data_IF_327692142503
#
_entry.id   IF_327692142503
#
_cell.length_a   1.000
_cell.length_b   1.000
_cell.length_c   1.000
_cell.angle_alpha   90.00
_cell.angle_beta   90.00
_cell.angle_gamma   90.00
#
_symmetry.space_group_name_H-M   'P 1'
#
loop_
_entity.id
_entity.type
_entity.pdbx_description
1 polymer ?
#
# COMPACT_ATOMS: atom_id res chain seq x y z
N UNK A 1 -1.51 11.51 33.51
CA UNK A 1 -0.07 11.67 33.29
C UNK A 1 -0.13 10.96 31.95
N UNK A 2 -0.75 11.62 30.71
CA UNK A 2 -0.82 11.37 28.79
C UNK A 2 0.31 11.12 28.49
N UNK A 3 0.38 8.96 28.71
CA UNK A 3 1.76 8.86 27.67
C UNK A 3 2.17 9.33 26.45
N UNK A 4 2.63 10.18 25.96
CA UNK A 4 2.81 10.14 24.69
C UNK A 4 2.60 9.27 23.95
N UNK A 5 2.17 8.73 22.69
CA UNK A 5 2.80 7.81 21.62
C UNK A 5 3.88 8.18 20.98
N UNK A 6 4.87 7.47 20.62
CA UNK A 6 6.17 7.55 20.29
C UNK A 6 6.13 8.14 18.65
N UNK A 7 6.59 9.25 17.98
CA UNK A 7 6.24 9.41 16.41
C UNK A 7 6.75 8.61 15.12
N UNK A 8 6.92 6.85 15.83
CA UNK A 8 7.67 6.27 14.66
C UNK A 8 6.69 5.25 14.25
N UNK A 9 5.32 5.03 14.22
CA UNK A 9 3.97 4.25 13.89
C UNK A 9 3.39 5.37 12.15
N UNK A 10 4.29 6.15 11.84
CA UNK A 10 2.71 7.24 10.40
C UNK A 10 3.89 6.40 9.32
N UNK A 11 4.97 6.29 9.37
CA UNK A 11 5.54 5.54 8.02
C UNK A 11 5.16 4.35 7.10
N UNK A 12 4.24 3.75 7.48
CA UNK A 12 3.47 2.50 6.75
C UNK A 12 2.38 2.49 6.77
N UNK A 13 1.37 3.23 6.74
CA UNK A 13 0.03 3.02 6.75
C UNK A 13 -0.61 3.98 5.42
N UNK A 14 -0.27 3.02 4.28
CA UNK A 14 -0.93 3.24 3.42
C UNK A 14 -3.00 2.43 3.80
N UNK A 15 -3.35 3.46 4.28
CA UNK A 15 -4.74 3.50 4.85
C UNK A 15 -5.85 2.85 3.49
N UNK A 16 -6.21 1.63 3.51
CA UNK A 16 -7.12 1.30 2.60
C UNK A 16 -8.31 2.00 3.11
N UNK A 17 -8.72 2.91 2.16
CA UNK A 17 -9.88 3.94 1.90
C UNK A 17 -11.27 3.17 1.88
N UNK A 18 -10.87 2.44 2.93
CA UNK A 18 -12.78 1.74 4.18
C UNK A 18 -13.13 2.86 4.27
N UNK A 19 -14.28 3.23 3.33
CA UNK A 19 -15.29 4.62 3.74
C UNK A 19 -16.60 4.26 2.94
N UNK A 20 -17.21 3.80 4.06
CA UNK A 20 -18.99 3.58 3.45
C UNK A 20 -19.64 4.85 2.89
N UNK A 21 -20.58 4.44 1.52
CA UNK A 21 -20.82 5.27 1.12
C UNK A 21 -22.03 6.25 1.91
N UNK A 22 -21.83 7.15 1.84
CA UNK A 22 -22.75 8.34 2.83
C UNK A 22 -22.12 8.74 4.12
N UNK A 23 -21.04 8.06 4.54
CA UNK A 23 -19.74 8.62 5.21
C UNK A 23 -18.97 9.77 5.03
N UNK A 24 -18.35 10.24 5.92
CA UNK A 24 -17.27 11.06 5.75
C UNK A 24 -16.06 10.77 5.65
N UNK A 25 -15.41 10.80 4.65
CA UNK A 25 -13.67 10.39 4.50
C UNK A 25 -13.17 11.28 5.04
N UNK A 26 -12.11 11.35 6.04
CA UNK A 26 -11.06 11.51 7.16
C UNK A 26 -9.96 11.09 6.93
N UNK A 27 -8.69 11.43 6.06
CA UNK A 27 -7.49 11.72 6.16
C UNK A 27 -6.74 12.65 6.85
N UNK A 28 -5.97 12.43 8.16
CA UNK A 28 -5.85 14.02 8.84
C UNK A 28 -4.24 13.77 8.69
N UNK A 29 -3.79 15.12 8.69
CA UNK A 29 -2.10 15.54 9.25
C UNK A 29 -1.40 14.67 8.63
N UNK A 30 -1.71 14.56 6.89
CA UNK A 30 -0.73 14.04 5.88
C UNK A 30 -0.15 15.21 5.09
N UNK A 31 1.08 14.67 4.52
CA UNK A 31 1.93 15.40 3.99
C UNK A 31 1.34 15.68 2.01
N UNK A 32 1.52 16.34 1.44
CA UNK A 32 1.09 15.85 -0.08
C UNK A 32 1.40 14.89 -1.04
N UNK A 33 3.13 14.55 -0.60
CA UNK A 33 3.61 13.22 -0.85
C UNK A 33 2.75 11.88 -0.67
N UNK A 34 2.02 11.89 1.18
CA UNK A 34 1.69 10.74 1.14
C UNK A 34 0.27 10.51 1.12
N UNK A 35 -0.31 11.84 0.66
CA UNK A 35 -2.02 11.81 -0.12
C UNK A 35 -1.55 10.99 -1.46
N UNK A 36 -1.22 11.91 -2.28
CA UNK A 36 -0.51 11.12 -3.85
C UNK A 36 -0.27 9.76 -3.57
N UNK A 37 0.45 9.24 -2.72
CA UNK A 37 0.74 7.63 -2.89
C UNK A 37 -0.61 7.12 -2.12
N UNK A 38 -1.69 7.40 -1.31
CA UNK A 38 -2.60 6.68 -0.82
C UNK A 38 -3.75 6.87 -2.04
N UNK A 39 -3.75 7.91 -2.93
CA UNK A 39 -4.76 7.84 -4.20
C UNK A 39 -4.15 6.92 -5.13
N UNK A 40 -3.01 7.03 -5.48
CA UNK A 40 -2.86 6.01 -6.43
C UNK A 40 -2.18 4.76 -6.50
N UNK A 41 -2.33 4.57 -4.86
CA UNK A 41 -1.78 3.14 -4.29
C UNK A 41 -0.38 2.54 -4.32
N UNK A 42 0.25 3.38 -4.47
CA UNK A 42 2.19 3.48 -4.51
C UNK A 42 2.84 3.38 -3.33
N UNK A 43 4.02 2.85 -3.13
CA UNK A 43 5.04 2.90 -2.71
C UNK A 43 6.10 4.50 -2.42
N UNK A 44 6.72 4.77 -1.51
CA UNK A 44 7.68 6.26 -1.42
C UNK A 44 8.38 6.22 -2.87
N UNK A 45 9.49 5.23 -3.03
CA UNK A 45 10.17 4.66 -4.07
C UNK A 45 9.52 4.54 -5.37
N UNK A 46 8.20 4.48 -5.55
CA UNK A 46 7.09 4.72 -6.88
C UNK A 46 7.11 6.15 -7.36
N UNK A 47 7.12 6.96 -6.35
CA UNK A 47 7.03 8.34 -6.54
C UNK A 47 8.23 9.13 -7.09
N UNK A 48 8.23 9.68 -8.15
CA UNK A 48 9.07 10.74 -8.44
C UNK A 48 8.26 12.50 -8.53
N UNK A 49 9.14 13.18 -8.74
CA UNK A 49 8.36 14.80 -8.51
C UNK A 49 9.69 15.67 -8.06
N UNK A 50 9.06 17.01 -8.17
CA UNK A 50 10.13 17.88 -7.18
C UNK A 50 10.09 17.96 -6.17
N UNK A 51 12.04 18.32 -5.97
CA UNK A 51 12.63 18.44 -4.56
C UNK A 51 11.75 18.04 -3.24
N UNK A 52 11.03 19.57 -3.20
CA UNK A 52 10.40 20.14 -2.27
C UNK A 52 9.08 18.83 -1.95
N UNK A 53 8.62 17.99 -2.77
CA UNK A 53 7.45 16.99 -2.31
C UNK A 53 8.46 15.84 -2.33
N UNK A 54 9.12 15.50 -2.70
CA UNK A 54 9.85 14.04 -2.60
C UNK A 54 10.87 13.66 -1.18
N UNK A 55 11.48 15.51 -1.00
CA UNK A 55 12.98 15.22 0.02
C UNK A 55 12.95 16.36 0.18
N UNK A 56 11.82 16.98 1.13
CA UNK A 56 11.52 18.68 1.36
C UNK A 56 13.11 18.80 1.84
N UNK A 57 13.51 19.86 2.16
CA UNK A 57 14.48 20.10 3.22
C UNK A 57 13.97 21.17 4.24
N UNK A 58 14.48 20.88 5.54
CA UNK A 58 13.93 20.78 6.80
C UNK A 58 13.78 19.86 7.53
N UNK A 59 13.14 20.33 8.78
CA UNK A 59 12.72 19.50 9.49
C UNK A 59 11.44 18.61 9.30
N UNK A 60 11.20 17.40 9.68
CA UNK A 60 9.95 17.12 9.57
C UNK A 60 8.45 17.53 9.60
N UNK A 61 8.55 18.22 11.47
CA UNK A 61 7.57 19.08 11.64
C UNK A 61 7.19 20.65 10.79
N UNK A 62 8.23 20.96 9.89
CA UNK A 62 8.12 22.06 9.18
C UNK A 62 7.45 22.26 7.68
N UNK A 63 7.38 21.21 7.08
CA UNK A 63 6.79 20.31 5.89
C UNK A 63 4.76 20.88 6.29
N UNK A 64 4.34 20.98 5.43
CA UNK A 64 3.00 21.26 5.22
C UNK A 64 2.08 20.13 5.94
N UNK A 65 1.44 19.86 6.60
CA UNK A 65 0.32 18.57 6.65
C UNK A 65 -1.60 19.17 6.19
N UNK A 66 -1.63 18.63 5.46
CA UNK A 66 -3.25 18.74 5.15
C UNK A 66 -4.14 17.62 5.56
N UNK A 67 -5.41 18.27 6.16
CA UNK A 67 -6.67 17.32 6.74
C UNK A 67 -7.68 17.29 5.36
N UNK A 68 -7.57 16.05 4.90
CA UNK A 68 -9.05 16.00 3.63
C UNK A 68 -10.27 15.55 4.52
N UNK A 69 -11.32 16.42 4.53
CA UNK A 69 -12.85 15.86 5.00
C UNK A 69 -13.70 15.95 4.06
N UNK A 70 -14.11 14.69 3.24
CA UNK A 70 -14.63 14.72 2.43
C UNK A 70 -15.97 14.07 2.98
N UNK A 71 -17.24 14.65 2.22
CA UNK A 71 -18.62 13.57 2.29
C UNK A 71 -18.27 13.09 1.01
N UNK A 72 -18.45 11.38 1.44
CA UNK A 72 -18.97 10.62 0.14
C UNK A 72 -20.14 10.57 -0.12
N UNK A 73 -20.47 10.67 -1.14
CA UNK A 73 -22.02 10.23 -2.11
C UNK A 73 -22.53 9.08 -1.31
N UNK A 74 -23.91 9.28 -1.50
CA UNK A 74 -24.65 7.46 -0.95
C UNK A 74 -24.56 6.53 -2.04
N UNK A 75 -23.83 6.94 -3.11
CA UNK A 75 -23.61 5.74 -3.58
C UNK A 75 -22.51 5.52 -4.21
N UNK A 76 -21.60 5.53 -3.66
CA UNK A 76 -19.99 6.14 -3.48
C UNK A 76 -19.62 4.09 -3.74
N UNK A 77 -18.81 4.07 -4.70
CA UNK A 77 -18.71 2.63 -4.88
C UNK A 77 -17.17 2.36 -4.29
N UNK A 78 -16.29 1.60 -3.07
CA UNK A 78 -15.26 1.95 -2.30
C UNK A 78 -14.13 1.98 -3.57
N UNK A 79 -14.49 1.11 -4.88
CA UNK A 79 -13.20 1.02 -5.65
C UNK A 79 -12.97 2.49 -6.27
N UNK A 80 -14.19 3.59 -5.94
CA UNK A 80 -14.10 4.75 -6.87
C UNK A 80 -13.28 5.88 -5.44
N UNK A 81 -12.99 5.79 -4.65
CA UNK A 81 -12.51 6.39 -3.37
C UNK A 81 -11.56 6.96 -3.78
N UNK A 82 -10.10 6.43 -4.44
CA UNK A 82 -9.14 6.76 -4.76
C UNK A 82 -9.49 7.55 -5.96
N UNK A 83 -10.25 7.22 -6.89
CA UNK A 83 -10.17 8.15 -7.71
C UNK A 83 -10.83 9.46 -7.40
N UNK A 84 -11.86 9.70 -7.08
CA UNK A 84 -12.33 10.79 -6.01
C UNK A 84 -11.18 11.83 -5.03
N UNK A 85 -10.41 11.14 -4.70
CA UNK A 85 -8.98 11.27 -3.89
C UNK A 85 -7.89 12.27 -5.05
N UNK A 86 -7.96 11.45 -6.34
CA UNK A 86 -7.41 11.61 -7.14
C UNK A 86 -7.52 13.00 -7.94
N UNK A 87 -9.17 13.22 -8.03
CA UNK A 87 -9.53 14.56 -8.35
C UNK A 87 -9.39 15.80 -7.56
N UNK A 88 -9.76 15.07 -6.13
CA UNK A 88 -9.23 16.01 -5.35
C UNK A 88 -8.06 16.82 -5.23
N UNK A 89 -7.45 16.30 -5.47
CA UNK A 89 -5.47 16.71 -5.50
C UNK A 89 -5.63 17.19 -6.83
N UNK A 90 -6.02 16.58 -7.96
CA UNK A 90 -5.77 17.83 -8.82
C UNK A 90 -6.33 19.26 -9.04
N UNK A 91 -7.70 18.86 -8.32
CA UNK A 91 -8.59 20.04 -8.99
C UNK A 91 -7.43 21.47 -7.05
N UNK A 92 -7.86 20.96 -6.57
CA UNK A 92 -6.85 21.97 -4.72
C UNK A 92 -5.54 21.83 -5.11
N UNK A 93 -4.93 21.37 -5.43
CA UNK A 93 -3.39 21.31 -6.00
C UNK A 93 -2.83 21.01 -6.86
N UNK A 94 -3.82 21.44 -8.18
CA UNK A 94 -2.95 21.70 -9.25
C UNK A 94 -2.41 20.53 -9.60
N UNK A 95 -2.42 19.07 -9.23
CA UNK A 95 -1.68 17.95 -9.53
C UNK A 95 -1.69 17.45 -10.92
N UNK A 96 -0.57 17.41 -11.53
CA UNK A 96 -0.79 16.58 -12.79
C UNK A 96 0.62 15.76 -12.71
N UNK A 97 0.05 14.50 -13.05
CA UNK A 97 1.19 13.11 -13.09
C UNK A 97 1.46 12.81 -14.25
N UNK A 98 1.82 11.57 -14.44
CA UNK A 98 2.20 11.00 -15.35
C UNK A 98 2.75 9.50 -14.82
N UNK A 99 2.39 8.50 -15.96
CA UNK A 99 3.30 7.17 -15.41
C UNK A 99 4.35 6.70 -16.68
N UNK A 100 5.65 6.51 -15.85
CA UNK A 100 6.82 6.01 -17.14
C UNK A 100 7.55 4.63 -16.33
N UNK A 101 7.87 3.94 -17.03
CA UNK A 101 8.92 2.11 -16.80
C UNK A 101 10.02 3.19 -16.31
N UNK A 102 10.79 2.42 -15.30
CA UNK A 102 12.05 2.95 -14.93
C UNK A 102 12.60 1.40 -14.50
N UNK A 103 13.80 1.41 -14.69
CA UNK A 103 14.74 0.17 -14.02
C UNK A 103 15.16 0.52 -12.70
N UNK A 104 14.54 0.28 -11.75
CA UNK A 104 14.65 -0.12 -10.23
C UNK A 104 14.73 -1.09 -9.36
N UNK A 105 15.06 -0.75 -7.97
CA UNK A 105 15.23 -2.55 -7.91
C UNK A 105 13.62 -2.48 -7.50
N UNK A 106 13.53 -4.40 -7.67
CA UNK A 106 12.25 -4.42 -7.22
C UNK A 106 11.98 -5.82 -6.60
N UNK A 107 10.73 -6.34 -5.76
CA UNK A 107 11.00 -7.38 -5.58
C UNK A 107 9.57 -8.07 -6.65
N UNK A 108 10.12 -9.22 -6.74
CA UNK A 108 9.39 -9.70 -7.94
C UNK A 108 8.84 -10.73 -7.25
N UNK A 109 7.27 -11.31 -7.43
CA UNK A 109 6.31 -12.23 -6.86
C UNK A 109 6.44 -12.88 -8.41
N UNK A 110 6.89 -14.03 -8.04
CA UNK A 110 7.14 -15.47 -8.90
C UNK A 110 6.49 -16.76 -8.54
N UNK A 111 6.34 -18.09 -9.20
CA UNK A 111 6.04 -19.10 -8.79
C UNK A 111 7.40 -20.20 -8.43
N UNK A 112 6.87 -20.34 -7.34
CA UNK A 112 8.12 -21.26 -6.03
C UNK A 112 8.40 -22.54 -7.21
N UNK A 113 9.71 -22.91 -7.05
CA UNK A 113 10.12 -24.27 -7.83
C UNK A 113 9.27 -25.59 -7.56
N UNK A 114 8.37 -25.37 -6.29
CA UNK A 114 7.80 -26.40 -6.00
C UNK A 114 6.64 -26.31 -6.09
N UNK A 115 5.76 -25.28 -6.90
CA UNK A 115 4.92 -25.14 -7.87
C UNK A 115 3.76 -24.31 -6.67
N UNK A 116 2.87 -24.12 -7.08
CA UNK A 116 1.82 -23.35 -6.56
C UNK A 116 0.86 -24.30 -5.71
N UNK A 117 0.60 -24.01 -4.30
CA UNK A 117 0.21 -24.69 -3.27
C UNK A 117 -0.70 -24.77 -2.66
N UNK A 118 -1.55 -23.20 -3.27
CA UNK A 118 -2.96 -22.64 -3.01
C UNK A 118 -4.04 -23.23 -4.40
N UNK A 119 -4.88 -23.55 -4.39
CA UNK A 119 -6.41 -23.51 -4.99
C UNK A 119 -6.83 -22.76 -5.42
N UNK A 120 -6.92 -22.58 -6.99
CA UNK A 120 -7.74 -21.12 -7.74
C UNK A 120 -9.66 -21.29 -7.16
N UNK A 121 -9.77 -20.42 -7.32
CA UNK A 121 -11.07 -20.74 -6.62
C UNK A 121 -11.61 -20.81 -7.83
N UNK A 122 -13.08 -21.86 -7.12
CA UNK A 122 -14.45 -22.08 -8.88
C UNK A 122 -14.91 -21.10 -9.25
N UNK A 123 -15.24 -21.36 -10.30
CA UNK A 123 -16.38 -20.45 -10.72
C UNK A 123 -17.46 -20.22 -9.44
N UNK A 124 -18.28 -19.28 -9.52
CA UNK A 124 -19.81 -18.99 -8.83
C UNK A 124 -19.19 -18.00 -7.28
N UNK A 125 -17.84 -18.22 -6.82
CA UNK A 125 -18.20 -17.96 -5.52
C UNK A 125 -17.52 -16.54 -5.08
N UNK A 126 -18.78 -15.80 -4.96
CA UNK A 126 -18.63 -14.59 -4.89
C UNK A 126 -18.48 -13.95 -3.52
N UNK A 127 -17.71 -12.82 -3.37
CA UNK A 127 -17.30 -12.68 -1.97
C UNK A 127 -16.31 -11.38 -2.65
N UNK A 128 -16.23 -10.24 -0.90
CA UNK A 128 -15.40 -8.70 -1.41
C UNK A 128 -13.95 -9.24 -1.93
N UNK A 129 -13.16 -9.12 -2.77
CA UNK A 129 -11.56 -8.58 -2.59
C UNK A 129 -10.72 -8.05 -1.34
N UNK A 130 -10.12 -8.75 -1.06
CA UNK A 130 -9.28 -7.70 -0.25
C UNK A 130 -8.52 -8.43 0.91
N UNK A 131 -7.32 -7.79 1.83
CA UNK A 131 -6.98 -8.60 3.00
C UNK A 131 -7.63 -7.94 3.86
N UNK A 132 -8.07 -8.51 4.78
CA UNK A 132 -8.46 -8.40 6.20
C UNK A 132 -7.45 -9.05 7.61
N UNK A 133 -6.76 -7.94 7.60
CA UNK A 133 -5.56 -7.91 8.56
C UNK A 133 -5.91 -7.93 9.76
N UNK A 134 -5.27 -8.34 10.55
CA UNK A 134 -5.18 -8.43 12.14
C UNK A 134 -4.08 -8.24 12.96
N UNK A 135 -3.77 -7.21 13.42
CA UNK A 135 -2.54 -6.78 14.21
C UNK A 135 -2.34 -7.81 15.40
N UNK A 136 -3.39 -8.00 16.10
CA UNK A 136 -3.30 -8.55 17.39
C UNK A 136 -3.57 -9.99 17.29
N UNK A 137 -3.12 -10.78 16.71
CA UNK A 137 -3.13 -11.98 16.68
C UNK A 137 -2.66 -12.54 17.69
N UNK A 138 -2.60 -13.83 18.30
CA UNK A 138 -1.92 -14.45 19.05
C UNK A 138 -0.16 -14.88 19.35
N UNK A 139 0.00 -14.49 20.34
CA UNK A 139 1.71 -14.47 20.29
C UNK A 139 2.40 -13.19 19.49
N UNK A 140 1.56 -12.61 19.23
CA UNK A 140 2.38 -11.34 18.28
C UNK A 140 2.64 -12.16 16.91
N UNK A 141 1.60 -12.78 16.14
CA UNK A 141 2.10 -13.27 14.93
C UNK A 141 0.60 -11.85 14.17
N UNK A 142 0.94 -11.04 13.52
CA UNK A 142 0.26 -10.44 12.37
C UNK A 142 -0.53 -11.53 11.64
N UNK A 143 -1.37 -11.45 11.16
CA UNK A 143 -2.24 -12.48 10.20
C UNK A 143 -3.25 -11.62 9.66
N UNK A 144 -3.60 -12.00 8.06
CA UNK A 144 -4.41 -11.54 7.32
C UNK A 144 -5.07 -12.52 6.70
N UNK A 145 -6.22 -12.73 6.59
CA UNK A 145 -7.17 -13.33 5.32
C UNK A 145 -7.45 -12.67 4.34
N UNK A 146 -6.64 -12.62 3.30
CA UNK A 146 -6.70 -12.53 1.78
C UNK A 146 -7.84 -13.05 1.01
N UNK A 147 -8.79 -12.59 0.29
CA UNK A 147 -9.48 -13.26 -0.31
C UNK A 147 -9.92 -12.17 -1.64
N UNK A 148 -10.48 -13.25 -2.97
CA UNK A 148 -11.01 -13.06 -4.06
C UNK A 148 -9.93 -12.33 -4.51
N UNK A 149 -8.49 -12.80 -4.51
CA UNK A 149 -7.23 -11.85 -4.97
C UNK A 149 -6.20 -12.53 -6.16
N UNK A 150 -5.83 -11.68 -7.35
CA UNK A 150 -4.90 -12.27 -8.18
C UNK A 150 -3.54 -11.98 -7.75
N UNK A 151 -2.27 -12.50 -8.55
CA UNK A 151 -1.47 -12.44 -8.13
C UNK A 151 -0.74 -10.96 -8.07
N UNK A 152 -1.08 -10.28 -8.99
CA UNK A 152 -1.11 -8.73 -9.27
C UNK A 152 -1.68 -8.18 -8.04
N UNK A 153 -2.93 -8.46 -7.47
CA UNK A 153 -3.71 -7.44 -6.20
C UNK A 153 -2.54 -8.24 -5.05
N UNK A 154 -2.22 -9.27 -5.44
CA UNK A 154 -1.21 -9.86 -4.24
C UNK A 154 -0.04 -8.97 -3.75
N UNK A 155 0.79 -8.90 -4.96
CA UNK A 155 2.01 -8.18 -5.50
C UNK A 155 1.41 -6.56 -4.35
N UNK A 156 0.30 -5.85 -5.04
CA UNK A 156 0.34 -4.60 -4.59
C UNK A 156 -0.07 -4.58 -2.87
N UNK A 157 -1.15 -5.51 -2.65
CA UNK A 157 -1.12 -5.77 -1.14
C UNK A 157 -0.05 -5.69 -0.64
N UNK A 158 0.53 -6.59 -0.46
CA UNK A 158 1.97 -7.01 0.45
C UNK A 158 2.47 -5.57 0.64
N UNK A 159 2.94 -4.42 -0.17
CA UNK A 159 3.15 -3.26 -0.26
C UNK A 159 2.43 -2.58 0.91
N UNK A 160 0.80 -3.32 1.07
CA UNK A 160 0.35 -1.82 2.34
C UNK A 160 0.82 -3.28 3.12
N UNK A 161 0.07 -4.28 3.42
CA UNK A 161 0.61 -5.15 4.70
C UNK A 161 1.62 -5.05 5.32
N UNK A 162 2.88 -4.97 4.64
CA UNK A 162 3.63 -5.30 5.22
C UNK A 162 4.86 -4.66 4.59
N UNK A 163 4.78 -3.20 4.49
CA UNK A 163 6.33 -2.13 3.55
C UNK A 163 7.52 -2.66 4.29
N UNK A 164 7.50 -2.90 5.54
CA UNK A 164 8.97 -2.89 6.20
C UNK A 164 9.54 -3.74 5.87
N UNK A 165 8.96 -5.18 4.84
CA UNK A 165 9.72 -5.80 4.05
C UNK A 165 10.14 -5.59 2.88
N UNK A 166 9.70 -4.82 2.07
CA UNK A 166 10.07 -4.03 0.70
C UNK A 166 10.49 -2.57 1.03
N UNK A 167 11.66 -2.64 1.18
CA UNK A 167 11.99 -0.76 1.81
C UNK A 167 12.72 -0.61 0.43
N UNK A 168 13.17 -1.05 -0.75
CA UNK A 168 13.95 -0.50 -1.67
C UNK A 168 13.26 -0.28 -3.25
N UNK A 169 11.70 -1.18 -3.21
CA UNK A 169 11.32 -0.90 -4.41
C UNK A 169 10.14 -1.82 -4.08
N UNK A 170 9.08 -1.45 -5.12
CA UNK A 170 7.68 -2.91 -5.19
C UNK A 170 7.72 -3.87 -5.06
N UNK A 171 6.73 -4.66 -4.97
CA UNK A 171 6.29 -6.10 -5.61
C UNK A 171 5.79 -6.41 -6.54
N UNK A 172 6.34 -6.79 -7.71
CA UNK A 172 5.78 -6.90 -8.76
C UNK A 172 5.77 -8.06 -9.15
N UNK A 173 4.12 -8.60 -9.79
CA UNK A 173 3.68 -9.58 -10.03
C UNK A 173 4.60 -10.34 -11.72
N UNK A 174 5.08 -10.97 -11.11
CA UNK A 174 5.53 -11.90 -12.43
C UNK A 174 5.53 -13.57 -12.41
N UNK A 175 4.54 -14.04 -11.68
CA UNK A 175 4.06 -15.39 -11.43
C UNK A 175 3.08 -15.61 -13.37
N UNK A 176 2.48 -14.59 -13.67
CA UNK A 176 1.42 -14.85 -14.90
C UNK A 176 0.39 -15.73 -14.53
N UNK A 177 -0.07 -15.79 -13.30
CA UNK A 177 -1.65 -16.19 -12.71
C UNK A 177 -2.62 -15.18 -13.09
N UNK A 178 -3.44 -15.61 -13.39
CA UNK A 178 -4.42 -14.92 -14.00
C UNK A 178 -5.88 -15.08 -13.13
N UNK A 179 -5.89 -16.22 -11.91
CA UNK A 179 -7.09 -17.09 -11.08
C UNK A 179 -6.99 -15.93 -9.81
N UNK A 180 -7.70 -15.96 -9.52
CA UNK A 180 -8.09 -15.52 -7.94
C UNK A 180 -8.33 -16.60 -7.03
N UNK A 181 -7.64 -15.96 -5.60
CA UNK A 181 -6.78 -17.50 -4.58
C UNK A 181 -7.92 -16.55 -3.24
N UNK A 182 -7.93 -17.76 -2.40
CA UNK A 182 -8.34 -17.33 -1.23
C UNK A 182 -7.44 -18.05 -0.39
N UNK A 183 -6.86 -17.18 0.77
CA UNK A 183 -5.55 -17.33 1.13
C UNK A 183 -5.14 -16.71 2.77
N UNK A 184 -4.99 -17.27 3.86
CA UNK A 184 -4.33 -16.74 5.33
C UNK A 184 -2.78 -16.50 5.12
N UNK A 185 -2.43 -15.35 5.13
CA UNK A 185 -0.84 -14.71 5.77
C UNK A 185 -0.93 -14.86 7.09
N UNK A 186 0.34 -15.19 7.97
CA UNK A 186 1.06 -15.33 8.59
C UNK A 186 2.18 -15.06 9.15
N UNK A 187 2.74 -13.83 9.75
CA UNK A 187 3.54 -13.14 9.79
C UNK A 187 3.94 -12.57 11.07
N UNK A 188 5.56 -11.97 12.08
CA UNK A 188 5.94 -10.89 12.51
C UNK A 188 5.96 -10.08 11.74
N UNK A 189 6.33 -9.00 12.39
CA UNK A 189 6.50 -7.13 11.48
C UNK A 189 8.36 -7.65 11.65
N UNK A 190 8.86 -6.56 10.88
CA UNK A 190 10.45 -6.73 10.74
C UNK A 190 10.74 -5.90 11.95
N UNK A 191 9.96 -5.03 12.63
CA UNK A 191 10.66 -4.43 14.29
C UNK A 191 10.68 -5.79 15.00
N UNK A 192 10.10 -6.66 15.30
CA UNK A 192 9.64 -7.81 16.25
C UNK A 192 10.85 -8.95 15.68
N UNK A 193 11.07 -8.78 14.19
CA UNK A 193 12.30 -9.50 13.97
C UNK A 193 13.63 -9.47 14.33
N UNK A 194 13.62 -7.78 14.02
CA UNK A 194 15.11 -7.26 14.49
C UNK A 194 15.36 -6.99 15.97
N UNK A 195 14.04 -7.17 17.02
CA UNK A 195 14.36 -7.57 17.67
C UNK A 195 14.50 -9.22 18.64
N UNK A 196 14.72 -9.87 17.49
CA UNK A 196 15.33 -11.21 17.87
C UNK A 196 13.84 -12.01 18.20
N UNK A 197 12.40 -11.58 18.06
CA UNK A 197 11.49 -12.59 17.85
C UNK A 197 11.24 -13.55 17.05
N UNK A 198 11.29 -14.89 17.61
CA UNK A 198 10.87 -15.70 16.40
C UNK A 198 9.10 -15.75 15.93
N UNK A 199 9.50 -16.16 14.67
CA UNK A 199 8.24 -16.10 13.58
C UNK A 199 8.29 -16.22 12.58
N UNK A 200 7.47 -16.70 11.58
CA UNK A 200 7.31 -16.55 10.13
C UNK A 200 7.57 -15.00 9.65
N UNK A 201 8.34 -14.72 8.52
CA UNK A 201 8.65 -14.01 8.18
C UNK A 201 7.53 -13.63 7.29
N UNK A 202 7.57 -11.99 6.24
CA UNK A 202 6.72 -12.19 5.26
C UNK A 202 7.07 -13.17 3.69
N UNK A 203 8.17 -13.43 3.65
CA UNK A 203 8.64 -14.04 2.97
C UNK A 203 8.25 -15.25 3.14
N UNK A 204 8.59 -16.26 4.31
CA UNK A 204 7.86 -17.30 4.68
C UNK A 204 6.29 -17.75 4.38
N UNK A 205 5.88 -16.72 4.62
CA UNK A 205 4.07 -16.46 4.51
C UNK A 205 4.06 -16.46 3.22
N UNK A 206 4.71 -16.54 2.10
CA UNK A 206 4.34 -16.31 0.43
C UNK A 206 4.92 -17.59 -0.29
N UNK A 207 6.54 -18.23 0.35
CA UNK A 207 6.63 -19.64 0.66
C UNK A 207 5.69 -20.75 0.25
N UNK A 208 5.16 -20.53 1.84
CA UNK A 208 3.80 -21.68 1.97
C UNK A 208 2.92 -21.18 0.78
N UNK A 209 2.82 -20.58 0.19
CA UNK A 209 1.77 -20.66 -0.93
C UNK A 209 2.20 -21.07 -2.14
N UNK A 210 2.91 -21.50 -1.91
CA UNK A 210 3.73 -21.91 -3.55
C UNK A 210 4.49 -20.68 -4.18
N UNK A 211 4.54 -19.33 -3.98
CA UNK A 211 5.02 -18.41 -4.55
C UNK A 211 6.25 -17.89 -3.54
N UNK A 212 7.32 -17.16 -4.39
CA UNK A 212 8.35 -16.64 -4.13
C UNK A 212 8.62 -15.22 -4.16
N UNK A 213 9.47 -14.38 -3.19
CA UNK A 213 9.90 -13.11 -3.92
C UNK A 213 11.06 -12.80 -4.08
N UNK A 214 11.61 -12.68 -4.82
CA UNK A 214 13.41 -12.25 -5.04
C UNK A 214 13.56 -10.72 -5.42
N UNK A 215 14.19 -10.16 -4.18
CA UNK A 215 14.87 -8.58 -4.94
C UNK A 215 15.92 -8.81 -5.93
N UNK A 216 15.01 -8.16 -6.93
CA UNK A 216 16.12 -8.18 -8.03
C UNK A 216 15.82 -6.73 -8.69
N UNK A 217 17.07 -6.44 -10.27
CA UNK A 217 16.73 -4.84 -11.30
C UNK A 217 15.46 -5.46 -11.92
N UNK A 218 14.63 -4.47 -11.98
CA UNK A 218 13.00 -4.84 -12.96
C UNK A 218 13.02 -3.39 -13.38
N UNK A 219 11.89 -3.59 -14.28
CA UNK A 219 11.30 -2.38 -14.78
C UNK A 219 9.97 -2.15 -13.77
N UNK A 220 9.80 -1.46 -12.75
CA UNK A 220 8.40 -0.94 -12.48
C UNK A 220 7.84 0.65 -13.10
N UNK A 221 6.74 0.67 -12.74
CA UNK A 221 5.48 1.73 -13.04
C UNK A 221 6.28 2.95 -11.90
N UNK A 222 6.77 3.92 -12.11
CA UNK A 222 7.07 5.20 -11.56
C UNK A 222 5.85 6.29 -11.89
N UNK A 223 5.19 6.57 -10.86
CA UNK A 223 4.13 7.93 -10.65
C UNK A 223 4.97 9.45 -10.50
N UNK A 224 4.96 10.05 -11.80
CA UNK A 224 5.85 11.23 -11.78
C UNK A 224 4.84 12.38 -11.78
N UNK A 225 5.43 12.88 -10.90
CA UNK A 225 4.74 14.64 -10.55
C UNK A 225 5.21 15.43 -11.59
N UNK A 226 4.59 16.01 -12.14
CA UNK A 226 5.16 16.67 -13.24
C UNK A 226 4.81 18.48 -12.81
N UNK A 227 3.71 18.40 -11.80
CA UNK A 227 3.22 19.77 -11.04
C UNK A 227 2.43 19.70 -9.88
N UNK A 228 1.93 20.04 -9.06
CA UNK A 228 1.92 20.44 -7.51
C UNK A 228 2.05 21.84 -7.02
N UNK A 229 1.06 22.40 -6.62
CA UNK A 229 1.29 22.97 -6.14
C UNK A 229 1.47 23.49 -4.04
N UNK A 230 1.93 24.18 -3.72
CA UNK A 230 2.72 23.60 -1.54
C UNK A 230 1.32 23.82 -1.13
N UNK A 231 0.55 25.02 -2.25
CA UNK A 231 -0.82 25.36 -0.78
C UNK A 231 -1.90 25.41 -1.64
N UNK A 232 -3.31 24.55 -0.72
CA UNK A 232 -4.46 24.39 -1.86
C UNK A 232 -4.54 25.42 -2.47
N UNK A 233 -5.88 25.27 -3.35
CA UNK A 233 -7.28 26.24 -3.30
C UNK A 233 -7.52 26.67 -2.44
N UNK A 234 -8.73 27.52 -2.23
CA UNK A 234 -9.71 27.79 -0.97
C UNK A 234 -10.88 26.91 -1.33
N UNK A 235 -11.61 26.19 0.10
CA UNK A 235 -12.52 25.36 0.06
C UNK A 235 -13.68 26.03 -0.86
#
# INVERSE_FOLDING_TARGET
MRRSLPDSILDSFVPTLNAAPGTTLRILNRQLKELIMIAYNIGGRQLAGPPWLIDPPGRTGDIPRFDIVAKLPEDTVPDQVPVMLQNLLADRFKLRVHREQREIVIYALELAKTGLKIKPRGAGDEGQSGCARNMFGANGITTAVCRNMTAAQLAQQLQTLSPAYFPDGPVVDKTGLTQTFTFTLEWITQQQRDAGEDGPSMFDAIDKLGLHIERQKGSAGLLVVDQAEQIPSEN
#
